data_IF_976379050684
#
_entry.id   IF_976379050684
#
_cell.length_a   1.000
_cell.length_b   1.000
_cell.length_c   1.000
_cell.angle_alpha   90.00
_cell.angle_beta   90.00
_cell.angle_gamma   90.00
#
_symmetry.space_group_name_H-M   'P 1'
#
loop_
_entity.id
_entity.type
_entity.pdbx_description
1 polymer ?
#
# COMPACT_ATOMS: atom_id res chain seq x y z
N UNK A 1 -10.99 19.92 9.96
CA UNK A 1 -11.77 18.83 9.07
C UNK A 1 -10.92 18.82 7.76
N UNK A 2 -10.47 17.60 7.57
CA UNK A 2 -8.92 17.18 6.40
C UNK A 2 -10.94 16.77 5.60
N UNK A 3 -10.62 17.51 4.47
CA UNK A 3 -11.47 17.14 3.47
C UNK A 3 -10.86 16.33 2.65
N UNK A 4 -11.94 15.31 2.53
CA UNK A 4 -11.47 14.14 1.72
C UNK A 4 -10.49 13.87 0.33
N UNK A 5 -9.50 14.00 0.47
CA UNK A 5 -8.59 14.66 -0.88
C UNK A 5 -8.64 13.26 -1.95
N UNK A 6 -9.35 12.37 -1.44
CA UNK A 6 -8.92 10.84 -2.39
C UNK A 6 -10.66 10.62 -1.93
N UNK A 7 -10.81 9.98 -3.20
CA UNK A 7 -12.20 8.50 -3.09
C UNK A 7 -12.38 7.66 -1.63
N UNK A 8 -13.32 7.42 -1.38
CA UNK A 8 -13.74 6.77 -0.05
C UNK A 8 -13.80 5.51 -0.75
N UNK A 9 -12.83 4.15 -1.12
CA UNK A 9 -13.17 3.23 -1.67
C UNK A 9 -13.70 1.94 -0.51
N UNK A 10 -14.94 1.41 -0.93
CA UNK A 10 -15.79 0.28 -0.08
C UNK A 10 -14.88 -0.62 0.58
N UNK A 11 -14.69 -1.17 1.39
CA UNK A 11 -13.97 -2.48 1.91
C UNK A 11 -14.07 -3.73 1.08
N UNK A 12 -15.36 -3.65 0.51
CA UNK A 12 -15.66 -4.93 -0.80
C UNK A 12 -14.64 -4.84 -1.95
N UNK A 13 -14.15 -3.54 -2.30
CA UNK A 13 -13.02 -3.64 -3.64
C UNK A 13 -11.70 -4.25 -3.64
N UNK A 14 -11.10 -3.86 -1.68
CA UNK A 14 -9.95 -4.34 -1.69
C UNK A 14 -9.97 -5.77 -0.46
N UNK A 15 -11.07 -6.24 -0.26
CA UNK A 15 -11.40 -7.54 0.59
C UNK A 15 -10.34 -8.75 0.10
N UNK A 16 -9.79 -9.53 0.62
CA UNK A 16 -8.71 -10.42 0.89
C UNK A 16 -7.68 -10.17 -0.31
N UNK A 17 -7.31 -9.00 -1.13
CA UNK A 17 -6.79 -8.53 -2.24
C UNK A 17 -7.41 -9.27 -3.66
N UNK A 18 -8.75 -9.40 -3.54
CA UNK A 18 -9.94 -10.29 -4.87
C UNK A 18 -9.26 -9.46 -5.88
N UNK A 19 -9.19 -8.02 -6.02
CA UNK A 19 -9.11 -7.55 -7.00
C UNK A 19 -7.20 -7.63 -8.04
N UNK A 20 -6.49 -8.66 -7.28
CA UNK A 20 -5.41 -8.67 -7.73
C UNK A 20 -5.83 -10.64 -8.37
N UNK A 21 -7.21 -10.74 -8.38
CA UNK A 21 -7.18 -11.88 -9.07
C UNK A 21 -8.90 -11.80 -9.83
N UNK A 22 -8.84 -10.32 -10.57
CA UNK A 22 -10.00 -9.99 -11.49
C UNK A 22 -11.14 -10.84 -10.55
N UNK A 23 -11.21 -9.94 -9.12
CA UNK A 23 -12.32 -10.17 -8.26
C UNK A 23 -12.78 -11.38 -8.06
N UNK A 24 -12.26 -12.26 -8.32
CA UNK A 24 -12.33 -13.95 -7.83
C UNK A 24 -11.50 -13.85 -6.49
N UNK A 25 -12.05 -14.71 -5.12
CA UNK A 25 -11.30 -14.40 -3.84
C UNK A 25 -10.06 -15.67 -4.26
N UNK A 26 -8.96 -14.87 -3.37
CA UNK A 26 -7.93 -15.63 -3.32
C UNK A 26 -8.03 -17.04 -2.61
N UNK A 27 -8.73 -17.86 -2.78
CA UNK A 27 -9.30 -18.78 -2.17
C UNK A 27 -8.28 -20.35 -1.56
N UNK A 28 -6.83 -19.56 -2.29
CA UNK A 28 -5.69 -21.36 -2.06
C UNK A 28 -4.59 -20.49 -1.11
N UNK A 29 -4.71 -20.86 0.15
CA UNK A 29 -3.34 -20.95 1.14
C UNK A 29 -2.20 -21.20 0.71
N UNK A 30 -1.36 -21.24 0.93
CA UNK A 30 -0.80 -19.95 0.40
C UNK A 30 -0.58 -19.74 -1.19
N UNK A 31 -0.56 -18.89 -2.06
CA UNK A 31 0.41 -19.08 -3.23
C UNK A 31 1.61 -19.42 -2.30
N UNK A 32 2.43 -20.09 -2.78
CA UNK A 32 3.54 -20.36 -1.94
C UNK A 32 4.52 -19.34 -1.59
N UNK A 33 4.78 -19.55 -0.47
CA UNK A 33 5.70 -17.74 0.01
C UNK A 33 6.89 -18.54 -0.75
N UNK A 34 6.98 -17.33 -1.71
CA UNK A 34 7.68 -17.06 -2.77
C UNK A 34 8.79 -15.99 -2.96
N UNK A 35 8.64 -15.00 -2.09
CA UNK A 35 9.67 -14.18 -1.09
C UNK A 35 10.43 -14.48 -0.18
N UNK A 36 11.21 -15.33 0.03
CA UNK A 36 12.00 -15.96 0.82
C UNK A 36 12.10 -14.89 2.23
N UNK A 37 13.06 -13.68 1.99
CA UNK A 37 13.70 -12.71 2.63
C UNK A 37 12.71 -11.79 3.23
N UNK A 38 11.65 -11.60 2.62
CA UNK A 38 9.77 -11.16 3.83
C UNK A 38 9.73 -12.16 4.23
N UNK A 39 9.59 -13.18 4.29
CA UNK A 39 9.21 -14.34 5.06
C UNK A 39 9.42 -14.49 6.13
N UNK A 40 10.89 -14.84 6.22
CA UNK A 40 11.74 -14.89 7.43
C UNK A 40 11.78 -13.70 8.23
N UNK A 41 11.58 -12.42 7.70
CA UNK A 41 11.38 -11.30 8.32
C UNK A 41 9.94 -11.33 9.42
N UNK A 42 8.93 -11.65 8.41
CA UNK A 42 7.29 -11.78 8.55
C UNK A 42 7.37 -12.95 9.86
N UNK A 43 7.88 -13.88 9.77
CA UNK A 43 8.03 -14.98 10.66
C UNK A 43 8.67 -14.63 12.01
N UNK A 44 9.78 -13.58 12.17
CA UNK A 44 10.51 -13.11 12.82
C UNK A 44 9.49 -11.95 14.09
N UNK A 45 8.93 -10.93 12.90
CA UNK A 45 7.70 -9.90 13.21
C UNK A 45 6.76 -10.18 14.42
N UNK A 46 6.13 -11.43 13.56
CA UNK A 46 4.60 -11.44 13.64
C UNK A 46 4.52 -12.07 15.27
N UNK A 47 5.59 -12.76 15.92
CA UNK A 47 5.36 -12.73 16.78
C UNK A 47 5.52 -11.48 18.10
N UNK A 48 5.58 -10.29 17.83
CA UNK A 48 5.62 -9.26 18.18
C UNK A 48 4.68 -7.99 18.26
N UNK A 49 4.29 -8.40 16.69
CA UNK A 49 3.21 -7.31 15.94
C UNK A 49 2.11 -7.89 15.51
N UNK A 50 0.98 -7.41 15.15
CA UNK A 50 0.35 -8.08 15.08
C UNK A 50 0.00 -7.36 13.44
N UNK A 51 0.18 -8.26 12.45
CA UNK A 51 -0.04 -8.10 10.72
C UNK A 51 -1.13 -9.28 10.17
N UNK A 52 -2.08 -8.10 9.41
CA UNK A 52 -3.32 -8.57 8.74
C UNK A 52 -2.64 -9.60 7.90
N UNK A 53 -3.91 -10.83 7.78
CA UNK A 53 -3.55 -11.45 6.70
C UNK A 53 -3.06 -11.36 5.57
N UNK A 54 -3.91 -9.85 4.70
CA UNK A 54 -3.74 -9.06 3.55
C UNK A 54 -2.27 -9.13 3.50
N UNK A 55 -1.96 -8.11 4.45
CA UNK A 55 -0.49 -7.30 4.47
C UNK A 55 0.97 -9.20 4.34
N UNK A 56 0.69 -10.05 5.16
CA UNK A 56 1.01 -11.39 5.15
C UNK A 56 1.24 -11.81 3.65
N UNK A 57 0.22 -12.03 3.18
CA UNK A 57 -0.08 -12.70 1.88
C UNK A 57 0.66 -12.03 0.87
N UNK A 58 0.31 -10.25 0.62
CA UNK A 58 1.34 -9.84 -0.39
C UNK A 58 2.53 -9.97 0.15
N UNK A 59 3.04 -9.80 0.96
CA UNK A 59 4.39 -9.69 1.66
C UNK A 59 5.30 -11.26 1.29
N UNK A 60 4.56 -11.36 1.21
CA UNK A 60 5.11 -13.36 1.38
C UNK A 60 4.77 -14.01 -0.56
N UNK A 61 4.24 -12.95 -1.12
CA UNK A 61 4.15 -14.00 -2.62
C UNK A 61 4.55 -13.01 -3.81
N UNK A 62 5.62 -13.39 -4.26
CA UNK A 62 6.11 -12.34 -5.34
C UNK A 62 5.45 -12.16 -6.36
N UNK A 63 4.47 -13.13 -6.81
CA UNK A 63 3.31 -13.63 -7.45
C UNK A 63 2.48 -12.26 -7.88
N UNK A 64 1.86 -12.35 -6.21
CA UNK A 64 0.61 -10.92 -5.89
C UNK A 64 1.37 -9.58 -6.26
N UNK A 65 2.63 -9.59 -5.11
CA UNK A 65 3.50 -8.57 -5.76
C UNK A 65 3.67 -7.52 -7.89
N UNK A 66 4.00 -8.91 -8.10
CA UNK A 66 3.83 -8.45 -9.47
C UNK A 66 2.69 -7.79 -10.29
N UNK A 67 1.79 -8.66 -9.55
CA UNK A 67 0.64 -7.60 -10.10
C UNK A 67 0.02 -6.19 -9.89
N UNK A 68 0.27 -5.94 -9.17
CA UNK A 68 0.89 -4.41 -9.06
C UNK A 68 2.08 -3.66 -9.56
N UNK A 69 1.81 -3.38 -10.46
CA UNK A 69 2.36 -2.44 -11.19
C UNK A 69 2.70 -1.27 -10.89
N UNK A 70 3.64 -0.39 -11.42
CA UNK A 70 4.04 0.89 -10.98
C UNK A 70 4.59 1.73 -12.10
N UNK A 71 3.90 2.87 -12.77
CA UNK A 71 4.37 3.81 -13.39
C UNK A 71 5.83 4.45 -13.16
N UNK A 72 6.12 4.42 -11.51
CA UNK A 72 7.67 5.25 -10.99
C UNK A 72 8.42 4.48 -10.29
N UNK A 73 8.46 2.94 -10.98
CA UNK A 73 8.82 1.35 -10.52
C UNK A 73 8.95 2.02 -9.09
N UNK A 74 8.18 2.14 -8.48
CA UNK A 74 7.86 1.35 -7.09
C UNK A 74 7.69 -0.07 -6.87
N UNK A 75 7.96 -0.39 -5.66
CA UNK A 75 8.29 -1.85 -5.59
C UNK A 75 8.44 -1.90 -3.79
N UNK A 76 7.61 -3.60 -3.46
CA UNK A 76 7.65 -3.67 -2.77
C UNK A 76 8.90 -4.20 -1.94
N UNK A 77 9.04 -3.88 -0.63
CA UNK A 77 10.67 -4.42 -0.24
C UNK A 77 9.70 -4.07 1.41
N UNK A 78 10.35 -5.47 2.07
CA UNK A 78 10.11 -5.49 3.97
C UNK A 78 11.61 -4.56 4.01
N UNK A 79 11.08 -3.49 4.97
CA UNK A 79 12.04 -2.96 5.75
C UNK A 79 13.09 -3.98 6.83
N UNK A 80 14.13 -3.81 7.08
CA UNK A 80 14.91 -4.76 8.19
C UNK A 80 14.66 -4.55 9.33
N UNK A 81 14.14 -3.91 9.98
CA UNK A 81 13.75 -3.55 11.10
C UNK A 81 12.67 -2.46 11.40
N UNK A 82 12.11 -2.75 12.67
CA UNK A 82 10.64 -1.55 12.72
C UNK A 82 11.29 -0.06 13.68
N UNK A 83 10.81 0.78 12.98
CA UNK A 83 10.99 2.21 13.99
C UNK A 83 10.18 2.72 14.97
N UNK A 84 10.41 3.05 15.85
CA UNK A 84 9.36 3.75 16.70
C UNK A 84 9.74 4.97 16.34
N UNK A 85 8.73 5.83 16.47
CA UNK A 85 8.67 6.79 16.43
C UNK A 85 8.99 7.61 18.07
N UNK A 86 9.35 9.21 17.97
CA UNK A 86 9.45 9.83 19.33
C UNK A 86 8.14 9.33 19.83
N UNK A 87 7.85 9.55 20.89
CA UNK A 87 7.41 9.28 22.26
C UNK A 87 6.00 9.82 21.82
N UNK A 88 5.94 11.25 21.39
CA UNK A 88 5.07 12.13 21.35
C UNK A 88 4.01 11.73 20.22
N UNK A 89 4.74 11.21 19.20
CA UNK A 89 3.95 10.48 18.35
C UNK A 89 3.59 8.68 18.55
N UNK A 90 4.22 8.37 19.49
CA UNK A 90 2.96 7.09 20.00
C UNK A 90 3.38 5.87 18.76
N UNK A 91 3.99 5.70 17.55
CA UNK A 91 3.53 5.10 16.76
C UNK A 91 4.72 4.41 16.46
N UNK A 92 5.14 2.67 16.33
CA UNK A 92 5.80 2.01 15.60
C UNK A 92 5.61 1.50 14.37
N UNK A 93 6.43 1.64 13.28
CA UNK A 93 6.18 1.69 11.75
C UNK A 93 7.28 1.09 11.21
N UNK A 94 6.76 0.16 10.18
CA UNK A 94 7.39 -0.79 9.16
C UNK A 94 7.03 -0.66 7.89
N UNK A 95 8.78 -0.49 7.11
CA UNK A 95 8.80 0.12 5.83
C UNK A 95 8.14 -1.27 4.89
N UNK A 96 7.42 -0.98 3.70
CA UNK A 96 7.00 -2.12 2.75
C UNK A 96 6.92 -1.87 1.53
N UNK A 97 7.04 -0.67 1.22
CA UNK A 97 6.64 -0.06 -0.04
C UNK A 97 7.63 0.82 -0.28
N UNK A 98 8.28 1.04 -1.40
CA UNK A 98 9.01 2.24 -1.51
C UNK A 98 8.74 2.92 -3.61
N UNK A 99 9.95 3.79 -3.70
CA UNK A 99 9.52 4.19 -5.18
C UNK A 99 10.74 4.20 -5.31
N UNK A 100 11.75 3.65 -6.57
CA UNK A 100 12.84 3.59 -7.09
C UNK A 100 14.02 4.45 -6.60
N UNK A 101 13.82 5.20 -6.56
CA UNK A 101 14.56 6.37 -5.93
C UNK A 101 14.40 7.05 -4.83
N UNK A 102 13.76 6.36 -3.62
CA UNK A 102 12.88 6.83 -2.37
C UNK A 102 12.59 7.98 -2.53
N UNK A 103 12.34 8.96 -3.17
CA UNK A 103 11.31 9.94 -3.34
C UNK A 103 10.09 9.86 -1.86
N UNK A 104 9.65 8.49 -2.07
CA UNK A 104 8.63 8.33 -1.12
C UNK A 104 8.14 6.64 -0.69
N UNK A 105 8.55 6.87 0.15
CA UNK A 105 8.84 5.43 1.47
C UNK A 105 6.86 5.54 2.00
N UNK A 106 6.34 4.51 1.67
CA UNK A 106 5.35 4.11 2.67
C UNK A 106 5.61 3.01 3.74
N UNK A 107 4.98 3.36 4.55
CA UNK A 107 5.12 2.19 5.88
C UNK A 107 3.82 1.76 6.45
N UNK A 108 3.95 0.90 6.87
CA UNK A 108 2.58 0.08 8.16
C UNK A 108 2.62 0.35 9.08
N UNK A 109 1.85 1.07 9.76
CA UNK A 109 1.68 0.90 11.32
C UNK A 109 1.56 0.02 11.81
N UNK A 110 2.65 -0.55 12.59
CA UNK A 110 2.51 -1.82 13.50
C UNK A 110 1.93 -1.95 15.08
N UNK A 111 1.84 -0.85 15.81
CA UNK A 111 1.62 -0.83 16.88
C UNK A 111 1.33 0.85 16.99
N UNK A 112 0.38 0.92 18.15
CA UNK A 112 -0.04 2.46 18.36
C UNK A 112 -2.15 3.15 18.07
N UNK A 113 -2.06 3.89 18.04
CA UNK A 113 -3.12 4.02 17.74
C UNK A 113 -3.41 4.27 16.88
N UNK A 114 -2.88 4.46 15.31
CA UNK A 114 -3.23 4.45 13.91
C UNK A 114 -2.99 3.15 13.66
N UNK A 115 -2.63 1.53 14.25
CA UNK A 115 -2.29 0.50 14.00
C UNK A 115 -2.88 0.09 12.65
N UNK A 116 -2.12 -0.88 11.36
CA UNK A 116 -3.09 -0.88 10.41
C UNK A 116 -2.93 0.30 9.47
N UNK A 117 -2.90 1.42 9.51
CA UNK A 117 -2.89 2.37 8.68
C UNK A 117 -1.32 2.45 8.07
N UNK A 118 -1.38 3.32 6.60
CA UNK A 118 0.09 3.03 6.01
C UNK A 118 -0.07 4.58 5.81
N UNK A 119 1.36 5.42 6.26
CA UNK A 119 1.80 6.37 6.20
C UNK A 119 2.68 6.51 5.07
N UNK A 120 2.85 7.43 4.40
CA UNK A 120 3.85 7.80 3.45
C UNK A 120 4.65 9.13 4.42
N UNK A 121 5.77 9.14 3.76
CA UNK A 121 7.43 10.51 4.45
C UNK A 121 8.37 10.19 2.71
N UNK A 122 8.71 11.72 2.35
CA UNK A 122 9.50 11.96 1.67
C UNK A 122 11.05 11.33 2.67
N UNK A 123 11.18 11.57 3.65
CA UNK A 123 12.08 11.25 4.25
C UNK A 123 12.21 9.70 4.75
N UNK A 124 13.40 9.39 4.97
CA UNK A 124 13.26 7.58 5.95
C UNK A 124 13.34 8.69 7.40
N UNK A 125 11.81 8.07 7.76
CA UNK A 125 11.51 7.99 9.13
C UNK A 125 12.50 7.73 10.83
N UNK A 126 13.16 6.77 10.11
CA UNK A 126 14.42 6.79 10.77
C UNK A 126 15.05 7.66 10.88
N UNK A 127 15.09 8.88 10.36
CA UNK A 127 16.61 9.93 10.34
C UNK A 127 15.66 11.16 10.72
N UNK A 128 14.42 11.04 10.57
CA UNK A 128 13.12 12.16 11.22
C UNK A 128 13.49 12.14 12.99
N UNK A 129 14.19 12.84 13.72
CA UNK A 129 14.79 13.31 15.17
C UNK A 129 13.73 13.51 16.29
N UNK A 130 12.83 14.39 15.89
CA UNK A 130 11.52 15.05 16.55
C UNK A 130 10.19 15.20 16.09
N UNK A 131 9.49 15.13 17.27
CA UNK A 131 7.96 14.95 16.37
C UNK A 131 7.25 16.39 16.13
N UNK A 132 8.36 17.46 16.22
CA UNK A 132 8.05 18.36 14.88
C UNK A 132 8.28 17.70 13.22
N UNK A 133 9.54 17.27 13.29
CA UNK A 133 9.75 16.75 11.59
C UNK A 133 8.95 15.40 11.06
N UNK A 134 8.74 14.78 11.91
CA UNK A 134 7.77 13.83 12.28
C UNK A 134 6.28 14.04 11.45
N UNK A 135 5.76 15.15 12.25
CA UNK A 135 4.31 15.47 11.75
C UNK A 135 4.24 16.62 10.10
N UNK A 136 5.64 17.25 10.08
CA UNK A 136 5.83 18.01 9.15
C UNK A 136 6.05 17.36 7.92
N UNK A 137 6.83 15.84 8.04
CA UNK A 137 6.79 15.09 6.52
C UNK A 137 6.19 13.82 6.49
N UNK A 138 5.04 13.04 7.84
CA UNK A 138 4.67 11.96 7.32
C UNK A 138 3.31 12.48 7.53
N UNK A 139 2.78 11.48 6.19
CA UNK A 139 1.14 11.79 6.54
C UNK A 139 0.42 10.51 5.90
N UNK A 140 -0.60 10.51 6.54
CA UNK A 140 -1.43 9.15 6.60
C UNK A 140 -1.94 8.57 5.20
N UNK A 141 -1.95 7.94 4.92
CA UNK A 141 -2.00 7.72 3.13
C UNK A 141 -3.24 6.66 3.12
N UNK A 142 -3.23 5.77 3.71
CA UNK A 142 -4.52 4.65 3.75
C UNK A 142 -4.92 4.43 5.15
N UNK A 143 -6.06 4.14 5.55
CA UNK A 143 -6.52 3.43 6.39
C UNK A 143 -6.20 1.48 6.52
N UNK A 144 -5.90 1.22 5.91
CA UNK A 144 -5.25 -0.35 5.57
C UNK A 144 -4.22 -0.94 4.42
N UNK A 145 -3.36 -1.64 4.67
CA UNK A 145 -2.43 -1.80 3.11
C UNK A 145 -3.18 -2.19 2.07
N UNK A 146 -4.28 -3.13 2.34
CA UNK A 146 -5.21 -3.41 1.42
C UNK A 146 -5.51 -2.38 0.90
N UNK A 147 -6.45 -1.47 1.55
CA UNK A 147 -7.22 -0.31 0.86
C UNK A 147 -5.43 0.83 -0.04
N UNK A 148 -4.29 1.03 0.23
CA UNK A 148 -3.15 1.35 -0.16
C UNK A 148 -3.06 0.19 -1.21
N UNK A 149 -2.53 -0.79 -1.30
CA UNK A 149 -2.45 -1.43 -2.77
C UNK A 149 -3.15 -1.46 -3.79
N UNK A 150 -4.74 -1.69 -3.23
CA UNK A 150 -5.71 -1.17 -4.30
C UNK A 150 -6.10 -0.09 -4.79
N UNK A 151 -5.34 1.10 -4.19
CA UNK A 151 -5.50 2.75 -4.88
C UNK A 151 -4.44 2.43 -5.82
N UNK A 152 -2.87 2.49 -5.52
CA UNK A 152 -1.92 2.01 -5.93
C UNK A 152 -2.20 1.06 -7.14
N UNK A 153 -2.80 -0.14 -7.08
CA UNK A 153 -3.06 -0.51 -8.72
C UNK A 153 -4.00 -0.15 -9.28
N UNK A 154 -4.72 0.20 -9.09
CA UNK A 154 -6.32 0.94 -10.10
C UNK A 154 -5.45 2.54 -10.30
N UNK A 155 -4.86 3.39 -9.40
CA UNK A 155 -4.25 3.94 -10.32
C UNK A 155 -3.43 3.82 -11.27
N UNK A 156 -2.14 2.87 -10.79
CA UNK A 156 -1.45 2.74 -12.08
C UNK A 156 -2.24 2.09 -13.02
N UNK A 157 -2.67 1.18 -13.26
CA UNK A 157 -3.79 1.04 -14.31
C UNK A 157 -4.82 1.99 -14.85
N UNK A 158 -4.86 2.97 -14.63
CA UNK A 158 -5.19 4.05 -15.52
C UNK A 158 -4.27 4.80 -15.84
N UNK A 159 -2.61 5.07 -15.29
CA UNK A 159 -1.93 5.46 -16.21
C UNK A 159 -1.28 5.16 -17.11
N UNK A 160 -1.08 3.64 -17.09
CA UNK A 160 -0.70 2.69 -17.76
C UNK A 160 -1.82 2.77 -19.36
N UNK A 161 -3.15 2.67 -19.05
CA UNK A 161 -3.97 2.65 -20.08
C UNK A 161 -3.98 3.88 -20.99
N UNK A 162 -3.71 5.06 -20.47
CA UNK A 162 -3.95 6.54 -20.73
C UNK A 162 -2.33 6.63 -21.43
N UNK A 163 -1.01 6.29 -20.83
CA UNK A 163 0.05 6.71 -21.39
C UNK A 163 0.56 5.17 -22.20
N UNK A 164 0.48 4.31 -22.02
CA UNK A 164 0.56 3.18 -22.90
C UNK A 164 -0.03 2.28 -24.02
N UNK A 165 0.36 2.89 -25.15
CA UNK A 165 -0.31 2.21 -26.33
C UNK A 165 -0.67 0.76 -26.38
N UNK A 166 0.15 -0.12 -26.01
CA UNK A 166 0.50 -1.52 -25.80
C UNK A 166 -0.74 -2.34 -24.42
N UNK A 167 -0.62 -1.27 -23.82
CA UNK A 167 -1.98 -2.01 -22.45
C UNK A 167 -2.71 -2.24 -22.68
N UNK A 168 -3.43 -3.56 -23.01
CA UNK A 168 -4.62 -4.07 -22.67
C UNK A 168 -4.89 -4.44 -21.47
N UNK A 169 -6.34 -3.18 -20.95
CA UNK A 169 -7.26 -3.39 -19.31
C UNK A 169 -8.01 -5.03 -19.85
N UNK A 170 -7.56 -6.03 -18.72
CA UNK A 170 -8.74 -6.57 -18.72
C UNK A 170 -10.31 -6.15 -18.41
N UNK A 171 -11.68 -6.69 -18.92
CA UNK A 171 -12.70 -6.03 -18.71
C UNK A 171 -13.36 -6.07 -16.93
N UNK A 172 -12.27 -6.53 -16.18
CA UNK A 172 -12.42 -6.57 -14.44
C UNK A 172 -11.24 -5.31 -14.09
N UNK A 173 -10.52 -4.99 -14.71
CA UNK A 173 -9.82 -3.92 -14.44
C UNK A 173 -10.19 -2.38 -15.24
N UNK A 174 -11.07 -2.42 -16.54
CA UNK A 174 -11.24 -1.76 -16.88
C UNK A 174 -12.87 -0.97 -16.01
N UNK A 175 -13.31 -1.88 -15.30
CA UNK A 175 -14.52 -1.54 -14.60
C UNK A 175 -14.14 -0.70 -13.22
N UNK A 176 -13.13 -1.20 -12.79
CA UNK A 176 -12.23 -0.74 -11.93
C UNK A 176 -12.00 0.67 -11.89
N UNK A 177 -10.66 0.86 -13.14
CA UNK A 177 -10.69 1.96 -13.20
C UNK A 177 -11.75 3.16 -13.87
N UNK A 178 -12.79 2.49 -14.27
CA UNK A 178 -14.18 3.75 -14.53
C UNK A 178 -14.90 3.83 -13.53
N UNK A 179 -14.53 3.04 -12.47
CA UNK A 179 -15.79 3.48 -11.10
C UNK A 179 -14.73 4.37 -10.32
N UNK A 180 -13.22 4.03 -10.25
CA UNK A 180 -12.51 5.35 -9.52
C UNK A 180 -11.88 6.23 -9.97
N UNK A 181 -11.80 6.56 -11.68
CA UNK A 181 -12.39 7.93 -12.02
C UNK A 181 -13.61 8.56 -12.01
N UNK A 182 -14.84 8.04 -11.74
CA UNK A 182 -15.88 8.42 -11.52
C UNK A 182 -15.72 9.24 -10.24
N UNK A 183 -15.34 8.35 -8.98
CA UNK A 183 -15.48 8.83 -7.49
C UNK A 183 -14.90 9.91 -7.57
N UNK A 184 -13.12 9.94 -8.12
CA UNK A 184 -12.60 10.85 -8.42
C UNK A 184 -12.99 12.14 -8.99
N UNK A 185 -14.12 12.51 -9.97
CA UNK A 185 -14.33 13.71 -10.82
C UNK A 185 -15.59 14.25 -9.52
N UNK A 186 -16.16 12.96 -8.92
CA UNK A 186 -17.12 13.93 -7.91
C UNK A 186 -16.55 14.56 -6.77
N UNK A 187 -14.96 14.27 -6.42
CA UNK A 187 -14.19 15.05 -5.59
C UNK A 187 -13.33 16.14 -6.61
N UNK A 188 -13.85 16.78 -7.58
CA UNK A 188 -13.43 17.75 -8.67
C UNK A 188 -11.69 17.31 -8.94
N UNK A 189 -11.19 15.94 -8.94
CA UNK A 189 -9.90 15.49 -9.53
C UNK A 189 -10.15 14.66 -10.58
N UNK A 190 -8.84 14.73 -11.15
CA UNK A 190 -8.82 13.39 -12.27
C UNK A 190 -7.38 12.96 -11.88
N UNK A 191 -7.46 11.58 -12.01
CA UNK A 191 -6.22 10.06 -12.38
C UNK A 191 -5.12 10.72 -13.15
N UNK A 192 -5.64 11.98 -13.93
CA UNK A 192 -4.74 12.51 -15.19
C UNK A 192 -3.80 13.60 -14.41
#
# INVERSE_FOLDING_TARGET
MWGHVVPFVNPSKYEDLAFLNEGEPIRTTPMALTHPGNVAALNRLAEEFPFSAEFIRLMASTELQSKVLSATAAYFSLGRDVVEAPSEIGLTVLLFYRDQQDCIMWYVVVDGPLEGHVLASMSYVEELEDAASWRDEVVVCAKSVAEFVYRTWVENQIWFHLNESSTVLTPYALLECDWYERENAELGRTCR
#
